data_IF_100513986760
#
_entry.id   IF_100513986760
#
_cell.length_a   1.000
_cell.length_b   1.000
_cell.length_c   1.000
_cell.angle_alpha   90.00
_cell.angle_beta   90.00
_cell.angle_gamma   90.00
#
_symmetry.space_group_name_H-M   'P 1'
#
loop_
_entity.id
_entity.type
_entity.pdbx_description
1 polymer ?
#
# COMPACT_ATOMS: atom_id res chain seq x y z
N UNK A 1 -13.41 53.17 4.92
CA UNK A 1 -13.55 52.43 5.81
C UNK A 1 -14.81 50.97 5.73
N UNK A 2 -13.67 49.68 5.94
CA UNK A 2 -14.38 48.95 5.76
C UNK A 2 -14.71 47.65 4.87
N UNK A 3 -13.59 47.08 4.44
CA UNK A 3 -13.61 45.92 3.88
C UNK A 3 -12.96 44.62 5.06
N UNK A 4 -13.89 44.53 5.53
CA UNK A 4 -13.61 43.13 6.24
C UNK A 4 -14.63 42.28 7.14
N UNK A 5 -15.75 41.54 6.11
CA UNK A 5 -16.22 40.89 6.14
C UNK A 5 -16.71 39.82 5.42
N UNK A 6 -15.87 39.60 4.38
CA UNK A 6 -15.77 38.31 3.13
C UNK A 6 -14.70 37.40 3.14
N UNK A 7 -13.68 37.21 4.34
CA UNK A 7 -12.61 36.39 4.33
C UNK A 7 -13.01 35.55 5.37
N UNK A 8 -13.84 35.84 6.47
CA UNK A 8 -13.98 35.08 7.70
C UNK A 8 -14.85 33.80 7.19
N UNK A 9 -15.93 34.27 6.47
CA UNK A 9 -16.69 33.03 6.10
C UNK A 9 -16.57 32.08 4.84
N UNK A 10 -15.44 32.45 4.58
CA UNK A 10 -14.35 30.84 3.54
C UNK A 10 -14.27 30.56 4.41
N UNK A 11 -13.04 30.32 5.43
CA UNK A 11 -12.78 29.62 6.20
C UNK A 11 -13.33 28.51 6.73
N UNK A 12 -15.14 29.40 7.15
CA UNK A 12 -16.11 28.34 7.46
C UNK A 12 -15.78 26.86 7.11
N UNK A 13 -16.08 27.15 5.77
CA UNK A 13 -16.75 26.17 4.82
C UNK A 13 -15.62 25.15 4.42
N UNK A 14 -14.57 24.86 4.94
CA UNK A 14 -13.83 23.81 4.86
C UNK A 14 -14.10 22.80 6.64
N UNK A 15 -15.00 22.80 6.81
CA UNK A 15 -14.84 21.67 8.19
C UNK A 15 -16.17 20.68 7.79
N UNK A 16 -14.97 19.88 8.27
CA UNK A 16 -15.23 18.35 8.01
C UNK A 16 -16.91 18.58 8.81
N UNK A 17 -17.69 18.02 8.39
CA UNK A 17 -18.31 17.66 9.79
C UNK A 17 -18.56 16.72 11.01
N UNK A 18 -19.23 17.41 11.63
CA UNK A 18 -18.43 16.70 13.08
C UNK A 18 -18.53 15.16 13.30
N UNK A 19 -19.79 14.41 12.39
CA UNK A 19 -19.34 13.01 11.64
C UNK A 19 -18.56 12.51 11.29
N UNK A 20 -17.86 13.56 10.21
CA UNK A 20 -16.51 12.97 9.39
C UNK A 20 -15.61 12.95 9.94
N UNK A 21 -15.35 13.76 10.96
CA UNK A 21 -13.97 14.29 12.05
C UNK A 21 -14.17 13.11 12.88
N UNK A 22 -15.45 12.96 13.28
CA UNK A 22 -15.58 11.87 14.48
C UNK A 22 -15.47 10.04 13.72
N UNK A 23 -15.59 9.82 12.83
CA UNK A 23 -15.74 8.80 11.90
C UNK A 23 -13.79 8.39 11.07
N UNK A 24 -13.45 9.74 11.08
CA UNK A 24 -11.95 9.69 10.63
C UNK A 24 -11.33 9.08 12.10
N UNK A 25 -11.52 10.35 13.01
CA UNK A 25 -10.43 9.67 13.93
C UNK A 25 -11.26 8.14 14.78
N UNK A 26 -11.82 7.98 14.35
CA UNK A 26 -12.15 6.21 15.05
C UNK A 26 -11.55 5.42 14.09
N UNK A 27 -11.42 5.81 12.90
CA UNK A 27 -11.01 4.33 11.93
C UNK A 27 -9.25 4.87 11.80
N UNK A 28 -8.96 5.73 12.11
CA UNK A 28 -7.22 6.06 12.34
C UNK A 28 -7.05 6.02 13.84
N UNK A 29 -7.38 5.66 14.75
CA UNK A 29 -7.28 5.24 16.13
C UNK A 29 -7.54 3.31 16.15
N UNK A 30 -8.62 2.96 15.22
CA UNK A 30 -8.53 1.76 15.38
C UNK A 30 -7.97 0.86 14.42
N UNK A 31 -7.39 1.60 13.22
CA UNK A 31 -6.10 1.25 12.44
C UNK A 31 -4.65 1.39 13.13
N UNK A 32 -4.41 2.15 13.63
CA UNK A 32 -2.94 2.22 14.25
C UNK A 32 -2.76 1.13 15.52
N UNK A 33 -4.17 0.76 16.04
CA UNK A 33 -4.26 -0.13 17.49
C UNK A 33 -3.60 -1.52 16.89
N UNK A 34 -4.52 -1.48 15.78
CA UNK A 34 -4.48 -3.04 14.90
C UNK A 34 -2.89 -3.34 14.57
N UNK A 35 -2.45 -2.36 13.44
CA UNK A 35 -1.26 -2.32 13.05
C UNK A 35 0.05 -2.42 14.38
N UNK A 36 -0.10 -1.64 15.40
CA UNK A 36 0.49 -2.09 16.56
C UNK A 36 0.43 -3.07 17.41
N UNK A 37 -0.36 -3.55 17.36
CA UNK A 37 -1.09 -5.14 17.89
C UNK A 37 -0.56 -6.32 17.31
N UNK A 38 -0.43 -6.27 15.67
CA UNK A 38 0.29 -7.40 14.79
C UNK A 38 2.16 -6.70 14.68
N UNK A 39 2.44 -5.68 15.06
CA UNK A 39 3.70 -5.30 15.16
C UNK A 39 4.46 -6.02 16.60
N UNK A 40 3.48 -5.58 17.42
CA UNK A 40 3.84 -5.97 19.32
C UNK A 40 3.47 -7.54 19.06
N UNK A 41 3.23 -8.14 18.51
CA UNK A 41 2.87 -9.93 18.19
C UNK A 41 4.01 -9.97 17.34
N UNK A 42 4.60 -9.74 16.76
CA UNK A 42 6.00 -10.27 15.64
C UNK A 42 7.15 -9.35 16.74
N UNK A 43 7.28 -9.03 17.48
CA UNK A 43 8.03 -8.38 18.08
C UNK A 43 8.38 -9.45 19.64
N UNK A 44 6.99 -10.10 19.57
CA UNK A 44 6.82 -10.82 21.32
C UNK A 44 7.22 -12.47 20.57
N UNK A 45 7.40 -12.94 19.23
CA UNK A 45 7.24 -13.72 18.31
C UNK A 45 8.48 -13.96 17.96
N UNK A 46 9.74 -12.80 17.86
CA UNK A 46 11.07 -12.61 17.32
C UNK A 46 12.25 -12.75 19.05
N UNK A 47 11.06 -12.68 20.44
CA UNK A 47 11.73 -12.46 21.62
C UNK A 47 11.84 -14.04 21.73
N UNK A 48 10.98 -14.61 21.72
CA UNK A 48 10.44 -15.90 22.34
C UNK A 48 11.49 -17.05 21.45
N UNK A 49 11.79 -17.00 20.01
CA UNK A 49 12.45 -17.70 19.66
C UNK A 49 13.69 -17.51 19.15
N UNK A 50 14.64 -18.38 20.08
CA UNK A 50 15.85 -18.24 19.53
C UNK A 50 16.70 -18.07 18.33
N UNK A 51 16.08 -18.83 17.59
CA UNK A 51 16.49 -19.04 16.56
C UNK A 51 16.60 -17.45 15.21
N UNK A 52 15.76 -16.59 15.76
CA UNK A 52 15.70 -15.27 15.01
C UNK A 52 16.27 -14.11 15.76
N UNK A 53 16.70 -13.77 16.80
CA UNK A 53 17.64 -13.35 17.22
C UNK A 53 19.35 -13.46 17.04
N UNK A 54 19.37 -15.04 16.82
CA UNK A 54 20.95 -15.14 15.98
C UNK A 54 21.30 -14.74 14.46
N UNK A 55 20.04 -14.33 14.36
CA UNK A 55 20.14 -14.20 12.29
C UNK A 55 20.06 -12.55 11.92
N UNK A 56 21.20 -11.89 11.14
CA UNK A 56 21.59 -10.44 10.82
C UNK A 56 20.05 -10.21 10.39
N UNK A 57 19.63 -10.95 9.47
CA UNK A 57 18.29 -10.56 8.55
C UNK A 57 17.57 -10.12 9.56
N UNK A 58 16.90 -11.44 10.53
CA UNK A 58 15.70 -10.91 11.40
C UNK A 58 15.95 -9.59 12.17
N UNK A 59 17.08 -9.35 13.13
CA UNK A 59 17.72 -7.68 13.53
C UNK A 59 17.48 -7.07 12.74
N UNK A 60 17.33 -6.61 11.52
CA UNK A 60 16.57 -5.42 10.53
C UNK A 60 15.48 -5.53 10.63
N UNK A 61 15.33 -6.61 10.55
CA UNK A 61 13.30 -6.62 10.27
C UNK A 61 12.86 -6.28 11.81
N UNK A 62 13.21 -6.52 12.92
CA UNK A 62 13.10 -6.05 13.87
C UNK A 62 13.26 -4.60 14.19
N UNK A 63 14.23 -3.97 13.76
CA UNK A 63 14.61 -2.51 13.93
C UNK A 63 13.54 -1.89 12.95
N UNK A 64 13.08 -2.43 11.56
CA UNK A 64 12.01 -2.13 11.19
C UNK A 64 10.67 -2.07 11.78
N UNK A 65 10.12 -3.03 12.29
CA UNK A 65 8.84 -3.00 12.85
C UNK A 65 8.91 -2.27 13.88
N UNK A 66 9.96 -1.75 15.16
CA UNK A 66 10.12 -1.11 16.06
C UNK A 66 9.84 0.41 15.47
N UNK A 67 10.70 0.86 14.13
CA UNK A 67 10.30 2.08 13.95
C UNK A 67 9.28 2.34 13.42
N UNK A 68 8.70 1.51 12.62
CA UNK A 68 7.23 1.94 12.39
C UNK A 68 6.02 1.52 13.44
N UNK A 69 6.60 0.29 14.39
CA UNK A 69 5.52 1.13 15.36
C UNK A 69 5.53 2.65 16.00
N UNK A 70 6.55 2.93 16.13
CA UNK A 70 7.06 4.60 16.84
C UNK A 70 6.48 5.17 15.81
N UNK A 71 6.32 5.42 14.65
CA UNK A 71 6.24 6.21 13.48
C UNK A 71 4.13 6.19 13.67
N UNK A 72 3.92 5.12 13.46
CA UNK A 72 2.10 4.60 13.43
C UNK A 72 1.87 5.37 15.10
N UNK A 73 2.36 5.16 16.19
CA UNK A 73 1.73 5.23 17.28
C UNK A 73 2.24 6.76 17.77
N UNK A 74 3.02 7.40 17.27
CA UNK A 74 2.85 8.96 17.10
C UNK A 74 2.32 9.44 16.41
N UNK A 75 2.29 9.13 15.22
CA UNK A 75 1.39 9.78 14.00
C UNK A 75 -0.31 9.83 14.47
N UNK A 76 -0.77 8.80 15.07
CA UNK A 76 -1.62 8.07 15.40
C UNK A 76 -2.33 9.15 16.64
N UNK A 77 -0.99 9.65 17.63
CA UNK A 77 -1.19 10.30 18.64
C UNK A 77 -1.56 11.91 18.28
N UNK A 78 -0.12 12.77 17.16
CA UNK A 78 -0.03 13.82 16.55
C UNK A 78 -1.86 14.04 16.14
N UNK A 79 -2.14 13.50 14.80
CA UNK A 79 -3.54 13.58 14.57
C UNK A 79 -4.83 13.61 15.51
N UNK A 80 -4.93 12.73 16.55
CA UNK A 80 -5.94 12.83 17.82
C UNK A 80 -5.76 13.81 18.66
N UNK A 81 -4.02 14.52 18.88
CA UNK A 81 -4.29 15.50 19.26
C UNK A 81 -4.59 16.70 18.62
N UNK A 82 -4.31 16.71 17.38
CA UNK A 82 -4.45 17.73 16.48
C UNK A 82 -6.06 18.21 16.27
N UNK A 83 -7.00 17.13 16.42
CA UNK A 83 -8.24 17.24 16.34
C UNK A 83 -9.20 17.79 18.09
N UNK A 84 -8.43 17.27 19.01
CA UNK A 84 -8.76 17.38 20.34
C UNK A 84 -8.42 18.75 20.94
N UNK A 85 -7.53 19.10 20.71
CA UNK A 85 -7.00 20.04 21.62
C UNK A 85 -6.38 21.31 20.41
N UNK A 86 -6.57 21.38 19.34
CA UNK A 86 -6.57 21.95 18.00
C UNK A 86 -5.09 23.17 18.23
N UNK A 87 -4.35 23.58 19.24
CA UNK A 87 -3.48 24.81 19.50
C UNK A 87 -2.55 23.58 20.64
N UNK A 88 -1.10 23.21 20.27
CA UNK A 88 -0.39 22.71 21.30
C UNK A 88 0.89 23.55 21.23
N UNK A 89 1.19 23.18 22.51
CA UNK A 89 2.69 23.73 23.15
C UNK A 89 3.62 23.45 21.85
N UNK A 90 4.36 24.78 20.90
CA UNK A 90 5.51 23.85 20.29
C UNK A 90 6.77 23.40 20.47
N UNK A 91 6.95 23.48 21.60
CA UNK A 91 8.03 22.06 22.35
C UNK A 91 7.68 20.88 22.20
N UNK A 92 6.14 20.40 22.56
CA UNK A 92 5.66 19.30 22.73
C UNK A 92 5.62 18.62 21.50
N UNK A 93 5.28 19.51 20.34
CA UNK A 93 4.51 19.50 18.70
C UNK A 93 6.08 19.09 18.31
N UNK A 94 7.07 19.27 18.31
CA UNK A 94 8.22 19.90 18.38
C UNK A 94 8.79 18.03 18.52
N UNK A 95 8.64 18.16 20.22
CA UNK A 95 9.21 16.38 20.10
C UNK A 95 8.32 15.16 19.38
N UNK A 96 7.23 15.27 19.19
CA UNK A 96 6.59 14.36 18.60
C UNK A 96 6.82 14.33 17.12
N UNK A 97 7.07 16.03 16.50
CA UNK A 97 7.23 15.70 15.10
C UNK A 97 8.88 15.13 14.86
N UNK A 98 9.75 15.30 15.29
CA UNK A 98 10.66 14.59 15.59
C UNK A 98 11.16 13.46 15.82
N UNK A 99 9.98 12.88 16.66
CA UNK A 99 10.42 11.31 16.99
C UNK A 99 9.68 10.72 15.49
N UNK A 100 8.61 11.29 14.50
CA UNK A 100 8.23 11.32 13.45
C UNK A 100 9.23 11.23 12.36
N UNK A 101 10.24 11.91 12.19
CA UNK A 101 11.05 12.17 11.43
C UNK A 101 12.16 10.93 11.03
N UNK A 102 12.90 11.17 12.80
CA UNK A 102 13.57 9.78 12.99
C UNK A 102 13.17 8.70 12.31
N UNK A 103 11.99 8.38 13.07
CA UNK A 103 11.14 6.97 12.33
C UNK A 103 11.07 6.96 11.13
N UNK A 104 10.72 7.51 10.46
CA UNK A 104 10.44 7.77 8.52
C UNK A 104 11.65 7.83 7.98
N UNK A 105 12.68 8.37 8.58
CA UNK A 105 13.86 8.21 8.06
C UNK A 105 14.86 7.00 8.10
N UNK A 106 14.78 6.55 9.09
CA UNK A 106 15.48 4.95 9.33
C UNK A 106 14.85 4.11 8.21
N UNK A 107 13.62 4.06 8.18
CA UNK A 107 12.99 2.44 7.37
C UNK A 107 13.62 2.62 5.51
N UNK A 108 14.25 4.15 5.09
CA UNK A 108 14.55 3.37 3.84
C UNK A 108 15.93 2.77 3.68
N UNK A 109 16.70 3.44 4.57
CA UNK A 109 17.86 3.13 4.95
C UNK A 109 17.85 1.47 5.93
N UNK A 110 17.18 0.65 6.46
CA UNK A 110 17.27 0.23 7.13
C UNK A 110 16.29 -0.93 5.49
N UNK A 111 15.53 -0.59 4.73
CA UNK A 111 15.26 -1.60 3.61
C UNK A 111 16.41 -1.89 2.81
N UNK A 112 16.78 -0.55 2.48
CA UNK A 112 18.31 -0.79 1.53
C UNK A 112 19.40 -1.69 2.35
N UNK A 113 19.57 -1.64 3.57
CA UNK A 113 20.08 -2.42 4.21
C UNK A 113 19.93 -4.60 3.78
N UNK A 114 18.38 -4.52 4.37
CA UNK A 114 17.83 -6.02 4.11
C UNK A 114 18.07 -6.22 2.50
N UNK A 115 18.18 -5.36 1.92
CA UNK A 115 17.99 -5.62 0.30
C UNK A 115 19.27 -6.08 -0.07
N UNK A 116 20.57 -5.54 0.99
CA UNK A 116 22.01 -5.73 0.46
C UNK A 116 22.25 -6.89 0.80
N UNK A 117 21.70 -7.23 2.46
CA UNK A 117 22.07 -8.34 2.85
C UNK A 117 21.41 -9.64 2.07
N UNK A 118 20.32 -9.52 1.67
CA UNK A 118 19.31 -10.37 0.63
C UNK A 118 20.45 -10.90 -0.60
N UNK A 119 20.88 -9.83 -1.03
CA UNK A 119 21.98 -9.52 -2.52
C UNK A 119 23.21 -10.87 -1.83
N UNK A 120 24.00 -10.58 -0.86
CA UNK A 120 24.95 -11.22 -0.39
C UNK A 120 24.61 -12.59 0.21
N UNK A 121 23.35 -12.88 0.14
CA UNK A 121 23.02 -14.45 0.73
C UNK A 121 22.62 -15.16 -0.56
N UNK A 122 22.35 -14.06 -1.62
CA UNK A 122 22.43 -15.07 -3.04
C UNK A 122 23.40 -15.26 -3.88
N UNK A 123 24.34 -14.18 -3.51
CA UNK A 123 25.39 -13.76 -4.78
C UNK A 123 26.65 -14.83 -3.97
N UNK A 124 26.89 -14.71 -2.86
CA UNK A 124 28.42 -15.46 -1.87
C UNK A 124 27.87 -15.62 -0.60
N UNK A 125 27.49 -17.10 -0.56
CA UNK A 125 26.26 -18.02 0.53
C UNK A 125 27.71 -18.40 1.21
N UNK A 126 28.70 -18.94 0.93
CA UNK A 126 29.90 -19.15 1.91
C UNK A 126 30.59 -18.00 2.43
N UNK A 127 30.71 -16.98 2.15
CA UNK A 127 31.29 -15.56 2.89
C UNK A 127 30.08 -14.96 3.58
N UNK A 128 28.60 -15.06 3.16
CA UNK A 128 27.54 -14.41 4.18
C UNK A 128 27.53 -14.89 5.37
N UNK A 129 28.21 -15.61 6.31
CA UNK A 129 28.44 -16.05 6.95
C UNK A 129 29.51 -14.81 8.35
N UNK A 130 30.71 -14.96 7.30
CA UNK A 130 31.28 -13.93 7.10
C UNK A 130 31.51 -12.51 7.80
N UNK A 131 30.49 -12.31 6.68
CA UNK A 131 30.36 -11.02 6.35
C UNK A 131 28.99 -10.05 6.85
N UNK A 132 28.23 -10.62 7.32
CA UNK A 132 26.41 -10.62 8.06
C UNK A 132 27.29 -11.19 9.35
N UNK A 133 27.78 -10.61 10.12
CA UNK A 133 27.63 -11.25 11.86
C UNK A 133 26.55 -10.27 12.31
N UNK A 134 26.23 -10.63 13.39
CA UNK A 134 25.26 -9.90 14.77
C UNK A 134 25.73 -8.28 15.32
N UNK A 135 27.05 -8.46 15.16
CA UNK A 135 27.89 -7.35 15.93
C UNK A 135 28.14 -6.38 14.62
N UNK A 136 28.49 -6.98 13.35
CA UNK A 136 28.32 -5.73 12.26
C UNK A 136 27.38 -5.46 11.77
N UNK A 137 26.03 -6.41 12.04
CA UNK A 137 24.41 -5.62 11.86
C UNK A 137 24.04 -4.54 12.94
N UNK A 138 24.76 -4.28 14.37
CA UNK A 138 24.50 -3.96 15.17
C UNK A 138 24.91 -2.46 14.83
N UNK A 139 26.31 -2.72 14.45
CA UNK A 139 27.38 -1.58 14.23
C UNK A 139 26.47 -1.04 12.33
N UNK A 140 25.75 -1.59 12.25
CA UNK A 140 24.79 -0.83 10.82
C UNK A 140 23.59 -0.32 11.15
N UNK A 141 22.96 -0.75 12.07
CA UNK A 141 21.98 -0.08 12.93
C UNK A 141 22.52 1.33 13.33
N UNK A 142 23.64 1.28 14.33
CA UNK A 142 24.53 2.63 14.37
C UNK A 142 25.09 3.50 13.57
N UNK A 143 24.58 2.84 13.04
CA UNK A 143 25.34 3.75 11.58
C UNK A 143 24.05 4.39 10.77
N UNK A 144 23.31 3.64 10.56
CA UNK A 144 21.57 4.09 10.31
C UNK A 144 21.44 5.14 11.45
N UNK A 145 21.59 5.28 12.35
CA UNK A 145 20.87 6.10 13.47
C UNK A 145 22.13 6.82 13.32
N UNK A 146 22.91 7.08 13.05
CA UNK A 146 24.28 8.89 12.98
C UNK A 146 23.54 9.56 11.50
N UNK A 147 23.11 8.74 10.99
CA UNK A 147 23.33 9.33 9.21
C UNK A 147 21.99 9.89 9.76
N UNK A 148 20.95 9.46 10.02
CA UNK A 148 19.44 10.43 10.29
C UNK A 148 19.46 10.80 11.28
N UNK A 149 20.14 11.52 12.34
CA UNK A 149 20.50 12.19 13.52
C UNK A 149 21.09 13.42 12.52
N UNK A 150 21.93 12.88 11.95
CA UNK A 150 22.79 14.33 11.32
C UNK A 150 21.69 14.72 10.15
N UNK A 151 20.37 14.18 9.52
CA UNK A 151 19.89 14.97 8.94
C UNK A 151 18.83 15.35 9.60
N UNK A 152 17.85 15.07 10.73
CA UNK A 152 16.71 15.77 11.19
C UNK A 152 17.12 16.50 12.25
N UNK A 153 18.46 16.04 13.13
CA UNK A 153 19.12 17.36 14.05
C UNK A 153 19.42 18.61 12.93
N UNK A 154 19.77 18.38 11.87
CA UNK A 154 20.29 19.88 11.41
C UNK A 154 18.45 20.46 11.37
N UNK A 155 17.72 20.31 11.22
CA UNK A 155 16.19 20.49 10.71
C UNK A 155 15.78 21.53 12.19
N UNK A 156 16.16 20.61 13.00
CA UNK A 156 16.05 21.90 14.60
C UNK A 156 16.58 22.40 15.03
N UNK A 157 18.62 22.56 14.80
CA UNK A 157 19.31 23.98 14.70
C UNK A 157 18.96 24.87 14.02
N UNK A 158 18.51 24.61 12.37
CA UNK A 158 18.09 25.24 11.50
C UNK A 158 16.53 26.40 12.30
N UNK A 159 15.80 25.51 12.98
CA UNK A 159 14.76 25.86 13.18
C UNK A 159 15.14 27.27 14.79
N UNK A 160 15.86 26.58 15.62
CA UNK A 160 16.50 27.34 16.78
C UNK A 160 17.34 28.21 16.27
N UNK A 161 17.94 28.36 15.12
CA UNK A 161 18.61 29.85 15.15
C UNK A 161 18.12 30.89 14.42
N UNK A 162 16.45 30.35 13.60
CA UNK A 162 15.70 31.20 12.92
C UNK A 162 14.73 31.88 13.61
N UNK A 163 14.18 30.95 14.95
CA UNK A 163 13.22 31.66 15.46
C UNK A 163 13.37 31.72 17.16
N UNK A 164 13.25 32.90 17.68
CA UNK A 164 13.24 33.61 19.61
C UNK A 164 12.83 31.90 19.89
N UNK A 165 13.48 32.50 21.47
CA UNK A 165 13.33 31.45 22.19
C UNK A 165 11.47 31.29 22.43
N UNK A 166 11.18 32.53 22.53
CA UNK A 166 9.73 32.71 22.70
C UNK A 166 8.47 31.88 21.93
N UNK A 167 9.17 31.14 20.59
CA UNK A 167 8.27 30.49 20.03
C UNK A 167 8.34 29.25 20.61
N UNK A 168 9.01 28.45 20.95
CA UNK A 168 8.99 27.49 21.82
C UNK A 168 8.12 27.13 22.62
N UNK A 169 7.44 28.14 23.46
CA UNK A 169 6.28 28.41 24.65
C UNK A 169 5.10 28.85 23.99
N UNK A 170 5.53 29.50 22.59
CA UNK A 170 3.94 29.38 21.70
C UNK A 170 2.98 28.32 21.85
N UNK A 171 1.75 28.36 21.67
CA UNK A 171 0.52 27.76 20.96
C UNK A 171 -0.04 27.41 19.74
N UNK A 172 0.42 26.25 18.94
CA UNK A 172 -0.01 26.67 17.46
C UNK A 172 -0.70 24.77 17.04
N UNK A 173 -0.87 24.98 15.95
CA UNK A 173 -1.86 24.03 15.46
C UNK A 173 -0.52 22.91 14.71
N UNK A 174 -0.68 21.89 15.27
CA UNK A 174 0.55 20.98 15.04
C UNK A 174 1.03 20.27 13.98
N UNK A 175 0.82 21.07 12.66
CA UNK A 175 1.56 20.60 11.41
C UNK A 175 3.14 21.32 11.49
N UNK A 176 3.50 19.78 10.86
CA UNK A 176 4.70 20.14 10.39
C UNK A 176 5.51 21.44 9.80
N UNK A 177 4.70 22.36 8.46
CA UNK A 177 4.93 23.84 8.27
C UNK A 177 5.24 24.80 9.45
N UNK A 178 4.13 24.62 10.16
CA UNK A 178 4.10 25.48 11.59
C UNK A 178 5.26 25.45 12.38
N UNK A 179 5.51 24.42 12.66
CA UNK A 179 6.54 23.53 13.98
C UNK A 179 7.91 23.61 12.95
N UNK A 180 8.48 23.64 11.86
CA UNK A 180 9.49 24.08 11.16
C UNK A 180 8.81 25.38 9.54
N UNK A 181 8.37 26.25 10.35
CA UNK A 181 8.35 27.69 9.50
C UNK A 181 9.48 28.06 8.63
N UNK A 182 11.08 28.00 8.38
CA UNK A 182 11.86 28.36 7.58
C UNK A 182 11.97 27.49 6.74
N UNK A 183 11.95 28.90 5.26
CA UNK A 183 11.98 28.36 4.34
C UNK A 183 13.02 27.37 3.63
N UNK A 184 14.55 27.61 4.26
CA UNK A 184 15.80 26.79 4.72
C UNK A 184 15.41 25.56 4.47
N UNK A 185 14.43 24.95 5.61
CA UNK A 185 14.73 23.11 5.36
C UNK A 185 13.52 22.72 4.32
N UNK A 186 12.90 23.16 3.29
CA UNK A 186 12.36 22.62 1.89
C UNK A 186 13.52 22.48 1.31
N UNK A 187 14.13 24.07 1.31
CA UNK A 187 14.88 24.13 0.38
C UNK A 187 16.58 23.13 0.54
N UNK A 188 17.30 22.93 1.60
CA UNK A 188 18.00 22.10 2.49
C UNK A 188 17.72 20.86 1.79
N UNK A 189 16.13 20.05 1.86
CA UNK A 189 15.64 18.67 1.43
C UNK A 189 15.57 18.67 0.24
N UNK A 190 15.48 19.66 -0.64
CA UNK A 190 15.54 20.02 -2.24
C UNK A 190 16.79 20.10 -2.77
N UNK A 191 18.12 20.41 -2.02
CA UNK A 191 19.49 20.56 -2.21
C UNK A 191 19.84 18.95 -2.14
N UNK A 192 19.53 18.68 -0.82
CA UNK A 192 19.72 17.25 -0.79
C UNK A 192 19.16 16.02 -0.80
N UNK A 193 18.30 16.08 -1.90
CA UNK A 193 17.36 15.31 -2.80
C UNK A 193 17.97 15.57 -4.31
N UNK A 194 18.46 16.82 -4.59
CA UNK A 194 19.15 17.03 -5.92
C UNK A 194 20.27 16.56 -5.36
N UNK A 195 21.08 17.05 -4.56
CA UNK A 195 22.63 15.82 -4.63
C UNK A 195 22.50 14.63 -4.36
N UNK A 196 21.74 13.97 -3.97
CA UNK A 196 21.24 12.56 -3.76
C UNK A 196 21.14 12.14 -5.58
N UNK A 197 19.97 12.90 -5.75
CA UNK A 197 20.08 12.73 -7.30
C UNK A 197 20.98 13.37 -8.49
N UNK A 198 22.25 14.02 -7.73
CA UNK A 198 23.05 14.79 -8.39
C UNK A 198 24.03 13.72 -8.78
N UNK A 199 24.48 12.99 -7.81
CA UNK A 199 25.27 12.20 -7.58
C UNK A 199 24.80 11.22 -8.20
N UNK A 200 23.58 10.37 -8.68
CA UNK A 200 22.68 9.63 -9.38
C UNK A 200 22.54 10.31 -10.92
N UNK A 201 22.85 11.54 -10.78
CA UNK A 201 22.66 12.20 -12.66
C UNK A 201 23.88 12.59 -13.00
N UNK A 202 24.94 12.84 -12.21
CA UNK A 202 26.40 13.11 -13.09
C UNK A 202 26.77 11.25 -14.12
N UNK A 203 26.20 10.01 -13.66
CA UNK A 203 26.15 9.24 -14.41
C UNK A 203 24.73 8.81 -15.30
N UNK A 204 24.95 9.83 -16.34
CA UNK A 204 23.85 9.32 -17.62
C UNK A 204 22.54 9.50 -17.85
N UNK A 205 22.15 10.70 -18.09
CA UNK A 205 20.24 10.87 -17.66
C UNK A 205 19.80 10.49 -19.13
N UNK A 206 20.37 9.90 -20.44
CA UNK A 206 20.08 8.59 -21.22
C UNK A 206 20.30 7.36 -20.91
N UNK A 207 21.38 7.08 -20.32
CA UNK A 207 21.87 5.55 -20.59
C UNK A 207 20.78 5.32 -19.24
N UNK A 208 20.60 6.14 -18.07
CA UNK A 208 19.63 5.44 -17.08
C UNK A 208 18.12 5.29 -17.16
N UNK A 209 17.69 6.05 -18.47
CA UNK A 209 16.41 5.83 -18.80
C UNK A 209 16.18 4.54 -19.78
N UNK A 210 17.41 4.49 -20.50
CA UNK A 210 17.15 2.63 -21.33
C UNK A 210 17.48 1.69 -20.24
N UNK A 211 18.28 1.72 -19.50
CA UNK A 211 18.59 0.79 -18.34
C UNK A 211 17.56 0.49 -17.65
N UNK A 212 16.44 2.08 -16.77
CA UNK A 212 15.36 1.42 -16.16
C UNK A 212 14.53 0.88 -17.00
N UNK A 213 14.10 1.30 -18.22
CA UNK A 213 13.03 0.46 -19.05
C UNK A 213 13.33 -0.94 -19.55
N UNK A 214 14.64 -1.29 -19.84
CA UNK A 214 15.67 -2.15 -20.53
C UNK A 214 15.16 -3.30 -19.00
N UNK A 215 15.52 -3.06 -18.02
CA UNK A 215 15.32 -3.81 -16.53
C UNK A 215 13.72 -3.82 -16.23
N UNK A 216 12.91 -2.80 -16.31
CA UNK A 216 11.11 -3.38 -16.02
C UNK A 216 11.32 -4.20 -17.36
N UNK A 217 11.39 -4.28 -18.66
CA UNK A 217 10.96 -4.96 -19.50
C UNK A 217 11.12 -6.17 -19.45
N UNK A 218 12.64 -6.24 -18.90
CA UNK A 218 13.28 -7.84 -18.46
C UNK A 218 13.02 -8.52 -17.58
N UNK A 219 12.33 -7.49 -16.48
CA UNK A 219 11.95 -8.18 -15.17
C UNK A 219 10.50 -8.90 -15.49
N UNK A 220 9.78 -7.57 -16.18
CA UNK A 220 8.32 -8.55 -16.72
C UNK A 220 8.61 -9.34 -17.74
N UNK A 221 9.26 -9.89 -18.62
CA UNK A 221 9.49 -10.95 -19.27
C UNK A 221 9.94 -11.93 -18.44
N UNK A 222 10.75 -11.89 -17.85
CA UNK A 222 11.10 -12.79 -16.68
C UNK A 222 9.54 -13.55 -15.59
N UNK A 223 9.42 -12.53 -15.25
CA UNK A 223 7.51 -12.65 -14.16
C UNK A 223 6.50 -13.54 -15.58
N UNK A 224 6.59 -13.22 -16.82
CA UNK A 224 5.91 -13.74 -17.35
C UNK A 224 6.09 -15.33 -17.66
N UNK A 225 7.44 -15.01 -18.02
CA UNK A 225 8.26 -16.54 -18.69
C UNK A 225 7.90 -17.41 -17.52
N UNK A 226 8.11 -16.79 -16.32
CA UNK A 226 7.76 -18.03 -15.20
C UNK A 226 6.30 -18.54 -15.26
N UNK A 227 5.50 -17.37 -14.91
CA UNK A 227 3.86 -17.55 -14.76
C UNK A 227 3.48 -18.61 -15.56
N UNK A 228 4.14 -18.54 -16.84
CA UNK A 228 3.91 -18.99 -18.51
C UNK A 228 4.24 -20.56 -18.33
N UNK A 229 5.49 -20.69 -17.89
CA UNK A 229 5.67 -22.18 -17.04
C UNK A 229 5.04 -22.90 -16.08
N UNK A 230 4.48 -22.32 -15.30
CA UNK A 230 3.88 -22.96 -14.44
C UNK A 230 2.92 -23.36 -14.80
N UNK A 231 2.02 -22.61 -15.38
CA UNK A 231 0.63 -22.85 -16.40
C UNK A 231 1.10 -23.99 -17.68
N UNK A 232 1.67 -23.74 -17.86
CA UNK A 232 2.29 -25.05 -18.48
C UNK A 232 2.76 -26.49 -18.04
N UNK A 233 3.41 -26.45 -17.24
CA UNK A 233 3.33 -27.47 -16.06
C UNK A 233 2.37 -27.79 -15.32
N UNK A 234 0.95 -27.02 -14.89
CA UNK A 234 0.20 -27.61 -14.78
C UNK A 234 -0.69 -27.92 -15.40
N UNK A 235 -0.80 -26.86 -17.15
CA UNK A 235 -1.81 -27.83 -17.45
C UNK A 235 -1.10 -29.45 -18.53
N UNK A 236 0.03 -29.37 -18.46
CA UNK A 236 0.34 -31.38 -18.79
C UNK A 236 0.14 -31.90 -17.52
N UNK A 237 -0.18 -32.16 -16.55
CA UNK A 237 -0.71 -33.06 -15.71
C UNK A 237 -2.30 -33.46 -15.24
N UNK A 238 -2.72 -34.32 -16.04
CA UNK A 238 -4.04 -34.51 -15.87
C UNK A 238 -4.66 -34.53 -14.66
N UNK A 239 -4.17 -34.71 -13.54
CA UNK A 239 -4.81 -34.42 -12.10
C UNK A 239 -4.77 -33.23 -11.67
N UNK A 240 -3.82 -32.64 -11.75
CA UNK A 240 -4.54 -31.24 -11.53
C UNK A 240 -5.30 -30.17 -12.39
N UNK A 241 -5.45 -30.64 -13.32
CA UNK A 241 -6.84 -29.48 -14.10
C UNK A 241 -8.31 -29.91 -13.51
N UNK A 242 -8.44 -31.40 -12.81
CA UNK A 242 -9.33 -31.82 -12.34
C UNK A 242 -9.56 -31.06 -10.96
N UNK A 243 -8.28 -30.62 -10.70
CA UNK A 243 -8.68 -29.74 -9.14
C UNK A 243 -9.16 -28.19 -9.20
N UNK A 244 -10.56 -28.24 -8.43
CA UNK A 244 -10.48 -26.38 -8.20
C UNK A 244 -9.68 -25.45 -7.72
N UNK A 245 -8.79 -25.70 -7.00
CA UNK A 245 -7.65 -25.35 -6.39
C UNK A 245 -6.73 -24.58 -7.37
N UNK A 246 -6.58 -25.71 -8.75
CA UNK A 246 -5.39 -25.48 -9.17
C UNK A 246 -5.64 -24.37 -10.92
N UNK A 247 -7.50 -24.54 -10.71
CA UNK A 247 -8.24 -23.62 -11.77
C UNK A 247 -8.50 -22.39 -11.46
N UNK A 248 -8.50 -22.25 -10.19
CA UNK A 248 -8.58 -21.14 -9.41
C UNK A 248 -6.81 -20.20 -9.24
N UNK A 249 -5.60 -20.83 -9.28
CA UNK A 249 -4.23 -20.83 -9.97
C UNK A 249 -3.74 -20.04 -10.41
N UNK A 250 -5.09 -21.20 -11.56
CA UNK A 250 -3.73 -20.64 -13.14
C UNK A 250 -4.61 -19.27 -13.33
N UNK A 251 -6.16 -19.11 -12.97
CA UNK A 251 -6.82 -17.86 -13.32
C UNK A 251 -6.22 -16.90 -12.88
N UNK A 252 -5.49 -16.71 -11.70
CA UNK A 252 -4.23 -15.53 -10.97
C UNK A 252 -3.50 -15.89 -11.86
N UNK A 253 -2.95 -16.41 -11.87
CA UNK A 253 -1.46 -16.26 -12.44
C UNK A 253 -1.68 -15.61 -14.21
N UNK A 254 -2.84 -15.76 -14.44
CA UNK A 254 -2.88 -15.50 -15.96
C UNK A 254 -3.87 -13.90 -16.09
N UNK A 255 -4.51 -13.80 -15.32
CA UNK A 255 -4.28 -11.98 -14.45
C UNK A 255 -3.22 -11.47 -14.40
N UNK A 256 -1.88 -12.17 -13.26
CA UNK A 256 -1.06 -11.33 -13.35
C UNK A 256 0.23 -11.19 -14.19
N UNK A 257 -0.27 -11.86 -15.48
CA UNK A 257 0.47 -12.05 -16.20
C UNK A 257 -0.02 -10.92 -17.36
N UNK A 258 -1.17 -10.72 -17.62
CA UNK A 258 -1.60 -9.24 -18.33
C UNK A 258 -1.51 -8.27 -17.21
N UNK A 259 -1.39 -8.17 -16.43
CA UNK A 259 -1.26 -6.99 -15.25
C UNK A 259 -0.16 -6.48 -15.41
N UNK A 260 1.10 -7.29 -15.41
CA UNK A 260 2.47 -7.41 -15.43
C UNK A 260 3.19 -6.88 -16.80
N UNK A 261 1.75 -6.96 -17.65
CA UNK A 261 2.34 -7.16 -19.40
C UNK A 261 1.95 -5.45 -19.47
N UNK A 262 0.64 -5.40 -19.02
CA UNK A 262 -0.22 -3.66 -18.89
C UNK A 262 0.88 -2.91 -18.14
N UNK A 263 1.34 -2.72 -17.12
CA UNK A 263 2.10 -2.14 -16.53
C UNK A 263 3.56 -2.13 -17.13
N UNK A 264 4.28 -2.90 -17.74
CA UNK A 264 5.36 -2.90 -18.40
C UNK A 264 4.95 -1.69 -19.98
N UNK A 265 3.94 -1.98 -20.59
CA UNK A 265 3.48 -1.14 -21.86
C UNK A 265 2.98 0.28 -21.19
N UNK A 266 2.60 0.35 -20.56
CA UNK A 266 2.35 2.02 -19.53
C UNK A 266 3.70 2.69 -19.58
N UNK A 267 4.61 1.64 -18.70
CA UNK A 267 6.04 2.40 -18.24
C UNK A 267 6.74 2.83 -19.57
N UNK A 268 6.98 1.98 -20.28
CA UNK A 268 6.96 2.55 -21.29
C UNK A 268 6.56 3.43 -22.10
N UNK A 269 5.48 3.20 -22.84
CA UNK A 269 4.62 4.53 -23.11
C UNK A 269 4.78 5.24 -22.38
N UNK A 270 4.71 5.70 -21.12
CA UNK A 270 5.05 6.97 -20.24
C UNK A 270 6.41 7.72 -20.30
N UNK A 271 7.35 6.63 -20.66
CA UNK A 271 8.53 7.14 -20.87
C UNK A 271 9.10 7.64 -21.91
N UNK A 272 8.66 6.58 -23.34
CA UNK A 272 8.73 7.49 -25.08
C UNK A 272 8.20 8.12 -25.44
N UNK A 273 6.66 8.38 -25.36
CA UNK A 273 5.83 8.81 -25.81
C UNK A 273 5.29 10.81 -24.77
N UNK A 274 5.39 10.21 -23.44
CA UNK A 274 5.01 11.35 -22.30
C UNK A 274 3.73 11.77 -22.37
N UNK A 275 2.89 11.98 -23.54
CA UNK A 275 1.63 12.35 -23.54
C UNK A 275 0.87 11.81 -24.71
N UNK A 276 -0.25 11.03 -24.29
CA UNK A 276 -0.95 9.90 -25.19
C UNK A 276 -2.54 10.26 -24.85
N UNK A 277 -3.25 10.15 -25.87
CA UNK A 277 -4.26 10.51 -26.44
C UNK A 277 -5.48 9.76 -24.73
N UNK A 278 -6.47 11.04 -24.02
CA UNK A 278 -6.82 10.39 -23.16
C UNK A 278 -7.50 8.64 -23.25
N UNK A 279 -8.45 8.79 -24.52
CA UNK A 279 -9.56 7.67 -25.05
C UNK A 279 -8.51 6.26 -25.04
N UNK A 280 -6.74 6.31 -25.40
CA UNK A 280 -5.90 5.65 -25.69
C UNK A 280 -5.64 5.28 -23.77
N UNK A 281 -5.46 5.93 -22.91
CA UNK A 281 -4.84 5.88 -21.85
C UNK A 281 -6.48 5.29 -21.13
N UNK A 282 -7.20 5.37 -20.98
CA UNK A 282 -8.67 4.90 -20.83
C UNK A 282 -9.00 3.41 -21.19
N UNK A 283 -8.58 3.15 -22.35
CA UNK A 283 -8.29 1.49 -22.53
C UNK A 283 -7.20 0.97 -21.69
N UNK A 284 -6.10 1.34 -21.52
CA UNK A 284 -4.86 0.81 -21.03
C UNK A 284 -5.19 0.79 -19.28
N UNK A 285 -5.67 1.71 -18.78
CA UNK A 285 -5.71 2.05 -17.57
C UNK A 285 -7.09 1.30 -16.61
N UNK A 286 -8.24 1.14 -17.90
CA UNK A 286 -9.23 0.27 -18.00
C UNK A 286 -9.10 -1.39 -17.46
N UNK A 287 -8.51 -1.93 -18.74
CA UNK A 287 -7.67 -3.03 -18.61
C UNK A 287 -6.90 -3.36 -16.90
N UNK A 288 -6.01 -2.44 -16.72
CA UNK A 288 -5.44 -2.68 -15.97
C UNK A 288 -6.02 -2.95 -14.80
N UNK A 289 -6.97 -1.85 -14.29
CA UNK A 289 -7.76 -1.94 -12.83
C UNK A 289 -8.83 -3.24 -13.02
N UNK A 290 -9.62 -3.57 -14.36
CA UNK A 290 -9.97 -4.84 -14.56
C UNK A 290 -9.48 -6.00 -13.82
N UNK A 291 -7.91 -6.25 -14.29
CA UNK A 291 -7.32 -6.82 -13.24
C UNK A 291 -6.59 -7.24 -12.65
N UNK A 292 -6.40 -5.96 -11.44
CA UNK A 292 -6.63 -5.79 -10.30
C UNK A 292 -7.37 -5.47 -9.57
N UNK A 293 -8.68 -5.71 -9.79
CA UNK A 293 -9.74 -6.15 -9.00
C UNK A 293 -10.39 -7.75 -8.86
N UNK A 294 -9.71 -8.25 -10.12
CA UNK A 294 -10.34 -9.91 -10.22
C UNK A 294 -9.29 -10.42 -9.05
N UNK A 295 -7.98 -10.05 -8.74
CA UNK A 295 -7.18 -10.62 -8.15
C UNK A 295 -7.35 -10.90 -6.52
N UNK A 296 -8.06 -9.58 -6.02
CA UNK A 296 -7.83 -9.91 -4.70
C UNK A 296 -9.45 -10.77 -4.27
N UNK A 297 -10.29 -10.68 -5.37
CA UNK A 297 -11.56 -12.13 -5.04
C UNK A 297 -11.32 -13.30 -5.41
N UNK A 298 -10.31 -13.43 -6.57
CA UNK A 298 -9.58 -14.95 -6.49
C UNK A 298 -9.01 -15.62 -5.47
N UNK A 299 -8.18 -14.95 -4.63
CA UNK A 299 -7.33 -15.06 -3.55
C UNK A 299 -8.52 -15.36 -2.62
N UNK A 300 -9.30 -14.21 -2.45
CA UNK A 300 -10.34 -14.89 -1.78
C UNK A 300 -11.41 -16.72 -1.64
N UNK A 301 -11.71 -16.22 -3.35
CA UNK A 301 -12.14 -17.79 -3.07
C UNK A 301 -11.42 -18.97 -3.39
N UNK A 302 -10.03 -18.66 -3.46
CA UNK A 302 -8.73 -19.87 -2.88
C UNK A 302 -9.09 -19.84 -1.29
N UNK A 303 -9.20 -18.75 -0.64
CA UNK A 303 -9.39 -19.31 0.69
C UNK A 303 -10.17 -19.87 1.71
N UNK A 304 -11.37 -19.29 0.47
CA UNK A 304 -12.75 -20.25 0.54
C UNK A 304 -12.34 -21.73 0.44
N UNK A 305 -11.70 -22.16 -0.51
CA UNK A 305 -11.82 -23.76 -1.05
C UNK A 305 -10.82 -24.33 0.00
N UNK A 306 -9.86 -23.90 0.64
CA UNK A 306 -9.09 -23.94 1.36
C UNK A 306 -9.39 -24.09 2.86
N UNK A 307 -10.60 -23.21 3.38
CA UNK A 307 -11.17 -23.73 4.15
C UNK A 307 -12.04 -24.99 4.47
N UNK A 308 -13.00 -25.02 3.47
CA UNK A 308 -13.62 -26.20 3.13
C UNK A 308 -12.99 -27.53 3.15
N UNK A 309 -11.77 -27.58 2.20
CA UNK A 309 -10.95 -28.53 1.82
C UNK A 309 -10.60 -29.49 3.54
N UNK A 310 -10.18 -27.95 4.60
CA UNK A 310 -9.68 -28.84 5.91
C UNK A 310 -10.88 -29.11 6.51
N UNK A 311 -11.66 -28.04 6.65
CA UNK A 311 -12.81 -28.08 7.60
C UNK A 311 -14.49 -29.22 7.13
N UNK A 312 -14.48 -29.64 6.26
CA UNK A 312 -15.28 -30.32 6.05
C UNK A 312 -14.93 -31.04 4.40
N UNK A 313 -13.84 -32.13 4.53
CA UNK A 313 -13.13 -32.97 4.00
C UNK A 313 -14.11 -34.29 2.95
N UNK A 314 -15.33 -34.75 3.83
CA UNK A 314 -16.09 -35.61 3.19
C UNK A 314 -17.22 -34.70 2.28
N UNK A 315 -17.73 -33.68 1.98
CA UNK A 315 -18.42 -32.83 1.00
C UNK A 315 -17.32 -31.85 0.34
N UNK A 316 -16.29 -31.31 0.39
CA UNK A 316 -15.40 -30.72 -0.15
C UNK A 316 -15.39 -31.49 -1.82
N UNK A 317 -15.68 -32.56 -2.33
CA UNK A 317 -15.63 -32.89 -3.17
C UNK A 317 -17.01 -32.57 -4.53
N UNK A 318 -18.21 -32.96 -3.47
CA UNK A 318 -19.57 -32.71 -3.95
C UNK A 318 -19.80 -30.99 -4.26
N UNK A 319 -18.61 -30.24 -3.26
CA UNK A 319 -19.66 -28.75 -3.24
C UNK A 319 -18.22 -28.14 -4.18
N UNK A 320 -17.12 -28.35 -4.13
CA UNK A 320 -16.16 -27.61 -5.38
C UNK A 320 -16.04 -28.66 -6.51
N UNK A 321 -16.58 -28.42 -7.21
CA UNK A 321 -16.67 -28.83 -8.63
C UNK A 321 -16.34 -27.98 -9.44
N UNK A 322 -15.77 -28.35 -10.69
CA UNK A 322 -15.11 -27.72 -11.96
C UNK A 322 -16.54 -26.37 -12.42
N UNK A 323 -17.63 -27.27 -12.76
CA UNK A 323 -18.81 -26.77 -13.31
C UNK A 323 -18.87 -25.11 -12.40
N UNK A 324 -18.82 -25.17 -11.02
CA UNK A 324 -19.47 -24.61 -10.08
C UNK A 324 -17.99 -23.33 -9.98
N UNK A 325 -16.71 -24.06 -10.17
CA UNK A 325 -15.58 -22.95 -9.84
C UNK A 325 -15.52 -22.31 -11.31
N UNK A 326 -15.96 -22.67 -12.46
CA UNK A 326 -15.85 -21.91 -13.61
C UNK A 326 -17.13 -20.83 -13.69
N UNK A 327 -18.48 -21.35 -13.24
CA UNK A 327 -19.21 -20.21 -12.83
C UNK A 327 -19.29 -19.01 -12.18
N UNK A 328 -17.75 -19.18 -11.04
CA UNK A 328 -17.46 -18.64 -9.53
C UNK A 328 -16.24 -17.29 -10.47
N UNK A 329 -15.57 -17.99 -11.44
CA UNK A 329 -14.79 -17.21 -12.22
C UNK A 329 -15.82 -16.18 -12.96
N UNK A 330 -16.76 -16.53 -13.69
CA UNK A 330 -17.74 -15.75 -14.22
C UNK A 330 -18.43 -14.47 -13.16
N UNK A 331 -19.09 -14.87 -12.35
CA UNK A 331 -19.16 -14.31 -11.54
C UNK A 331 -18.04 -13.29 -11.00
N UNK A 332 -16.86 -13.18 -10.57
CA UNK A 332 -15.75 -12.26 -10.00
C UNK A 332 -15.61 -11.85 -11.51
N UNK A 333 -15.70 -12.18 -13.01
CA UNK A 333 -15.66 -11.25 -13.99
C UNK A 333 -16.51 -10.22 -14.47
N UNK A 334 -17.88 -10.46 -13.85
CA UNK A 334 -19.52 -9.71 -14.24
C UNK A 334 -18.89 -8.54 -12.69
N UNK A 335 -18.53 -9.34 -11.40
CA UNK A 335 -18.65 -8.07 -10.35
C UNK A 335 -17.41 -6.87 -10.94
N UNK A 336 -16.55 -7.25 -11.30
CA UNK A 336 -15.22 -6.25 -11.57
C UNK A 336 -15.33 -5.95 -12.88
N UNK A 337 -16.39 -6.47 -14.37
CA UNK A 337 -16.45 -5.54 -15.05
C UNK A 337 -17.99 -4.72 -14.77
N UNK A 338 -18.41 -4.47 -13.58
CA UNK A 338 -19.78 -3.86 -13.10
C UNK A 338 -19.14 -2.41 -12.49
N UNK A 339 -17.60 -2.61 -11.68
CA UNK A 339 -16.94 -1.47 -10.98
C UNK A 339 -16.41 -0.66 -12.18
N UNK A 340 -15.28 -1.80 -13.07
CA UNK A 340 -14.63 -0.56 -13.92
C UNK A 340 -15.83 -0.09 -15.40
N UNK A 341 -16.66 -0.63 -15.74
CA UNK A 341 -18.04 -0.04 -16.61
C UNK A 341 -18.16 1.71 -15.70
N UNK A 342 -18.50 1.42 -14.00
CA UNK A 342 -18.90 2.53 -13.69
C UNK A 342 -18.37 3.70 -13.58
N UNK A 343 -16.62 3.28 -13.62
CA UNK A 343 -16.07 4.50 -13.50
C UNK A 343 -15.84 5.31 -14.97
N UNK A 344 -15.94 4.00 -16.38
CA UNK A 344 -16.48 5.35 -17.59
C UNK A 344 -17.13 5.70 -17.76
N UNK A 345 -18.76 5.65 -17.24
CA UNK A 345 -20.19 5.83 -17.19
C UNK A 345 -19.97 7.49 -16.28
N UNK A 346 -19.21 7.43 -15.11
CA UNK A 346 -18.87 8.68 -14.21
C UNK A 346 -18.04 9.68 -14.87
N UNK A 347 -16.89 8.91 -15.52
CA UNK A 347 -15.98 9.84 -16.18
C UNK A 347 -16.50 10.76 -17.58
N UNK A 348 -17.79 9.63 -18.47
CA UNK A 348 -18.16 10.12 -19.67
C UNK A 348 -19.70 11.15 -19.11
N UNK A 349 -20.19 11.23 -18.11
CA UNK A 349 -21.06 11.97 -17.15
C UNK A 349 -20.54 13.42 -16.96
N UNK A 350 -19.47 13.05 -16.55
CA UNK A 350 -19.01 14.15 -15.77
C UNK A 350 -17.75 15.22 -16.58
N UNK A 351 -17.20 14.82 -17.44
CA UNK A 351 -15.93 15.53 -18.31
C UNK A 351 -16.84 15.50 -20.11
N UNK A 352 -16.41 16.31 -20.75
CA UNK A 352 -16.83 16.73 -22.18
C UNK A 352 -16.08 15.95 -23.16
N UNK A 353 -16.67 15.83 -24.28
CA UNK A 353 -16.55 15.03 -25.28
C UNK A 353 -15.17 15.09 -26.04
N UNK A 354 -14.60 16.77 -26.01
CA UNK A 354 -13.38 16.82 -26.28
C UNK A 354 -12.61 16.90 -25.35
N UNK A 355 -12.56 16.40 -23.84
CA UNK A 355 -11.35 16.01 -22.99
C UNK A 355 -10.74 14.42 -23.66
N UNK A 356 -11.44 13.49 -24.23
CA UNK A 356 -11.06 12.41 -24.77
C UNK A 356 -10.03 12.33 -25.56
N UNK A 357 -10.05 13.24 -26.50
CA UNK A 357 -9.26 13.75 -27.64
C UNK A 357 -7.77 14.63 -27.13
N UNK A 358 -8.22 15.09 -26.00
CA UNK A 358 -6.56 15.77 -25.43
C UNK A 358 -5.61 14.94 -25.00
N UNK A 359 -4.53 15.00 -25.10
CA UNK A 359 -3.39 14.32 -24.48
C UNK A 359 -2.89 14.84 -22.61
N UNK A 360 -3.04 13.89 -22.23
CA UNK A 360 -1.87 13.95 -21.22
C UNK A 360 -1.18 12.94 -20.65
N UNK A 361 -0.47 13.29 -19.51
CA UNK A 361 0.24 11.85 -18.89
C UNK A 361 -0.44 10.88 -18.83
N UNK A 362 -0.19 9.66 -18.73
CA UNK A 362 -1.33 8.39 -18.93
C UNK A 362 -0.99 8.11 -17.28
N UNK A 363 -1.72 8.63 -16.37
CA UNK A 363 -2.08 8.15 -14.70
C UNK A 363 -3.55 7.70 -14.92
N UNK A 364 -3.81 7.05 -13.63
CA UNK A 364 -5.32 6.71 -13.12
C UNK A 364 -5.83 8.06 -12.67
N UNK A 365 -5.04 9.07 -12.51
CA UNK A 365 -5.83 10.52 -11.59
C UNK A 365 -5.72 11.63 -12.86
N UNK A 366 -5.25 11.53 -13.57
CA UNK A 366 -5.17 12.13 -14.84
C UNK A 366 -6.10 11.32 -15.72
N UNK A 367 -6.46 10.48 -15.76
CA UNK A 367 -7.39 10.11 -17.11
C UNK A 367 -8.99 9.46 -16.35
N UNK A 368 -8.80 9.49 -14.94
CA UNK A 368 -10.55 9.89 -14.76
C UNK A 368 -10.12 10.93 -13.14
N UNK A 369 -10.06 11.97 -13.26
CA UNK A 369 -10.11 12.75 -12.68
C UNK A 369 -11.32 13.37 -11.76
N UNK A 370 -12.34 12.79 -12.16
CA UNK A 370 -13.15 13.14 -11.17
C UNK A 370 -13.63 13.54 -9.73
N UNK A 371 -13.54 13.68 -8.78
CA UNK A 371 -13.90 13.70 -7.47
C UNK A 371 -14.78 12.66 -6.89
N UNK A 372 -15.71 12.26 -7.36
CA UNK A 372 -16.47 11.14 -7.35
C UNK A 372 -15.63 9.83 -7.15
N UNK A 373 -14.76 10.00 -8.53
CA UNK A 373 -14.22 8.32 -8.29
C UNK A 373 -12.74 8.70 -7.41
N UNK A 374 -11.90 9.62 -7.12
CA UNK A 374 -11.57 9.84 -6.12
C UNK A 374 -11.79 9.61 -4.91
N UNK A 375 -13.30 10.13 -4.60
CA UNK A 375 -13.74 9.56 -3.06
C UNK A 375 -14.05 8.12 -2.99
N UNK A 376 -14.76 7.28 -4.18
CA UNK A 376 -14.75 5.49 -4.31
C UNK A 376 -13.31 5.01 -4.28
N UNK A 377 -12.24 5.64 -4.37
CA UNK A 377 -10.64 5.23 -4.05
C UNK A 377 -10.47 5.17 -2.87
N UNK A 378 -10.83 6.77 -1.96
CA UNK A 378 -10.26 6.71 -0.76
C UNK A 378 -11.04 5.83 0.07
N UNK A 379 -12.21 5.61 -0.03
CA UNK A 379 -13.03 5.25 0.81
C UNK A 379 -12.00 3.60 0.96
N UNK A 380 -12.11 2.66 0.24
CA UNK A 380 -10.70 1.49 0.27
C UNK A 380 -9.94 1.69 0.65
N UNK A 381 -9.10 2.50 0.31
CA UNK A 381 -7.33 2.56 0.50
C UNK A 381 -7.43 3.19 2.32
N UNK A 382 -8.29 4.49 2.49
CA UNK A 382 -8.27 4.84 4.27
C UNK A 382 -8.34 3.59 4.96
N UNK A 383 -9.43 2.69 4.28
CA UNK A 383 -10.08 1.28 4.93
C UNK A 383 -9.30 0.21 4.57
N UNK A 384 -7.94 0.26 4.17
CA UNK A 384 -7.30 -1.14 3.30
C UNK A 384 -6.94 -1.95 4.37
N UNK A 385 -6.66 -2.05 5.46
CA UNK A 385 -6.64 -2.85 6.39
C UNK A 385 -7.63 -3.42 6.70
N UNK A 386 -8.88 -2.38 7.28
CA UNK A 386 -9.97 -2.43 7.36
C UNK A 386 -10.53 -2.96 5.76
N UNK A 387 -9.88 -3.40 4.77
CA UNK A 387 -10.68 -4.30 4.05
C UNK A 387 -9.85 -5.21 3.33
N UNK A 388 -8.86 -5.62 4.10
CA UNK A 388 -8.55 -7.18 4.85
C UNK A 388 -9.48 -7.35 6.43
N UNK A 389 -9.81 -6.65 7.12
CA UNK A 389 -11.18 -6.80 7.64
C UNK A 389 -12.59 -6.73 7.17
N UNK A 390 -12.78 -6.47 6.24
CA UNK A 390 -14.30 -5.77 5.74
C UNK A 390 -13.55 -6.98 4.48
N UNK A 391 -12.91 -7.26 3.99
CA UNK A 391 -12.91 -8.62 3.06
C UNK A 391 -13.29 -9.91 3.93
N UNK A 392 -13.01 -10.10 5.06
CA UNK A 392 -13.57 -10.78 6.25
C UNK A 392 -15.32 -10.43 6.61
N UNK A 393 -15.45 -9.64 6.43
CA UNK A 393 -16.77 -9.61 6.35
C UNK A 393 -17.74 -9.16 5.49
N UNK A 394 -17.28 -8.51 4.18
CA UNK A 394 -17.83 -9.03 3.22
C UNK A 394 -17.48 -10.22 2.72
N UNK A 395 -16.88 -11.07 2.73
CA UNK A 395 -16.68 -12.29 2.72
C UNK A 395 -18.32 -13.02 3.60
N UNK A 396 -18.00 -12.72 5.00
CA UNK A 396 -19.36 -13.06 5.34
C UNK A 396 -20.96 -12.42 5.14
N UNK A 397 -20.78 -11.57 4.66
CA UNK A 397 -22.14 -10.55 3.99
C UNK A 397 -21.86 -11.09 2.39
N UNK A 398 -21.28 -11.43 1.92
CA UNK A 398 -21.10 -12.00 0.01
C UNK A 398 -21.69 -13.34 0.51
N UNK A 399 -21.24 -14.51 1.56
CA UNK A 399 -21.49 -15.49 1.81
C UNK A 399 -22.99 -15.66 2.60
N UNK A 400 -23.60 -14.63 2.94
CA UNK A 400 -25.10 -14.44 3.14
C UNK A 400 -25.66 -13.85 2.32
N UNK A 401 -24.76 -13.22 0.88
CA UNK A 401 -25.78 -12.55 -0.20
C UNK A 401 -25.94 -13.89 -1.28
N UNK A 402 -24.41 -14.42 -0.90
CA UNK A 402 -24.38 -15.79 -2.25
C UNK A 402 -25.21 -17.09 -1.86
N UNK A 403 -25.60 -16.88 -0.31
CA UNK A 403 -26.43 -17.93 0.55
C UNK A 403 -28.22 -17.64 -0.03
N UNK A 404 -28.11 -16.30 -0.20
CA UNK A 404 -29.62 -16.02 -0.87
C UNK A 404 -29.99 -15.59 -2.28
N UNK A 405 -28.98 -16.90 -3.40
CA UNK A 405 -29.42 -17.19 -4.04
C UNK A 405 -29.18 -18.44 -4.58
N UNK A 406 -30.67 -18.79 -5.09
CA UNK A 406 -31.21 -20.12 -4.92
C UNK A 406 -29.84 -21.22 -5.38
N UNK A 407 -29.28 -21.16 -6.15
CA UNK A 407 -27.89 -21.98 -6.52
C UNK A 407 -26.87 -22.12 -5.59
N UNK A 408 -26.78 -21.10 -4.78
CA UNK A 408 -25.92 -21.86 -3.38
C UNK A 408 -26.24 -22.22 -2.42
N UNK A 409 -27.92 -22.70 -2.07
CA UNK A 409 -28.35 -22.62 -0.98
C UNK A 409 -27.48 -24.84 -0.96
N UNK A 410 -27.01 -25.37 -1.90
CA UNK A 410 -26.83 -26.38 -2.09
C UNK A 410 -25.35 -26.06 -0.97
N UNK A 411 -24.75 -25.45 -1.29
CA UNK A 411 -23.53 -25.33 -0.42
C UNK A 411 -23.12 -24.35 1.11
N UNK A 412 -24.51 -24.34 1.30
CA UNK A 412 -24.22 -24.21 2.70
C UNK A 412 -26.01 -24.49 3.44
N UNK A 413 -25.84 -25.95 3.67
CA UNK A 413 -27.04 -26.18 4.83
C UNK A 413 -27.13 -25.47 5.85
N UNK A 414 -28.25 -24.94 6.44
CA UNK A 414 -28.39 -24.28 7.76
C UNK A 414 -28.67 -25.47 8.82
N UNK A 415 -27.15 -25.48 9.58
CA UNK A 415 -27.19 -26.48 10.59
C UNK A 415 -28.08 -26.41 11.75
N UNK A 416 -28.85 -27.06 12.59
CA UNK A 416 -29.96 -26.90 13.29
C UNK A 416 -29.21 -26.24 14.41
N UNK A 417 -29.99 -25.05 15.36
CA UNK A 417 -29.78 -24.50 15.83
C UNK A 417 -30.48 -25.27 17.47
N UNK A 418 -29.87 -26.42 18.44
CA UNK A 418 -30.17 -26.66 19.26
C UNK A 418 -29.57 -25.62 20.53
N UNK A 419 -30.84 -24.94 21.22
CA UNK A 419 -31.12 -24.32 22.34
C UNK A 419 -30.26 -25.22 23.70
N UNK A 420 -29.39 -24.87 24.26
CA UNK A 420 -28.49 -24.97 25.39
C UNK A 420 -29.48 -25.93 26.48
N UNK A 421 -29.22 -26.75 27.03
CA UNK A 421 -29.49 -26.88 28.75
C UNK A 421 -28.12 -27.18 29.34
#
# INVERSE_FOLDING_TARGET
MNVSSSNVTVVLQYRDSVTKAVIKNVIVLVLGITINFIDASLIHTFCKHQIFYMNPRYILFIHLVVNDMIQVTVSVSLFLISYTIYKLNVSVCCALVLLTLYATANTPLNLACMAVECYIAVCMPLRHVQICTIQRTLILIGLIWTVTSFNVLSDLFITLATQPLDFFHSQMSCIRRNVFPSPLIPKKRDITYSVFLGIVRYADSFSKAVTKNVIVVFIGISINYINASLIHTFSKHQILYTNPRYILFVHLMLNDMIQVSLAVILFVISYTIYRINVSVCCVFILLALFTTENTPLNLACMAVECYIAVCMPLRHVEICTIKRTLMLIGLIWTTTMLSVISDLFITFATEPLDFFHSQVFCLRETAFPSPLIVEKRVLPRSISPFIYGIRDNTFRRQQAVMSSIDILQQWFPKGPLTPGT
#
